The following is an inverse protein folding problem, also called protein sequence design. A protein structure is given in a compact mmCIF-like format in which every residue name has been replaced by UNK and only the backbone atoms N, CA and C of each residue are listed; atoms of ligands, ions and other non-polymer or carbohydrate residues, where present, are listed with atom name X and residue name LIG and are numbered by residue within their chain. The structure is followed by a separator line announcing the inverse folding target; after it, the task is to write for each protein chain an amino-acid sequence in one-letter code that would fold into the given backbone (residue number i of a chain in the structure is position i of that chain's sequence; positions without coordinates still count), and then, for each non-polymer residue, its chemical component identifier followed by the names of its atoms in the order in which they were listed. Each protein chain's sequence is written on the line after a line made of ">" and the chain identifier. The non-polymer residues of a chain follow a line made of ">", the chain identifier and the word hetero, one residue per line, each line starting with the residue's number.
data_IF_621416543754
#
_entry.id   IF_621416543754
#
_cell.length_a   1.000
_cell.length_b   1.000
_cell.length_c   1.000
_cell.angle_alpha   90.00
_cell.angle_beta   90.00
_cell.angle_gamma   90.00
#
_symmetry.space_group_name_H-M   'P 1'
#
loop_
_entity.id
_entity.type
_entity.pdbx_description
1 polymer ?
#
# COMPACT_ATOMS: atom_id res chain seq x y z
N UNK A 1 11.78 8.19 6.39
CA UNK A 1 12.66 7.85 4.74
C UNK A 1 11.66 7.54 3.59
N UNK A 2 10.92 5.93 4.04
CA UNK A 2 10.12 5.75 3.12
C UNK A 2 9.16 6.54 2.40
N UNK A 3 8.60 7.33 3.61
CA UNK A 3 7.55 8.17 3.48
C UNK A 3 8.18 9.35 2.62
N UNK A 4 9.09 10.01 2.47
CA UNK A 4 9.71 11.01 1.57
C UNK A 4 9.85 10.61 0.14
N UNK A 5 10.70 9.25 0.24
CA UNK A 5 10.73 8.51 -0.78
C UNK A 5 10.01 8.01 -2.06
N UNK A 6 8.43 7.75 -1.41
CA UNK A 6 7.25 7.76 -2.11
C UNK A 6 6.83 8.57 -2.91
N UNK A 7 7.04 10.14 -2.43
CA UNK A 7 6.85 11.33 -2.38
C UNK A 7 7.37 11.85 -3.34
N UNK A 8 8.51 10.92 -4.04
CA UNK A 8 9.61 11.61 -4.90
C UNK A 8 8.65 11.76 -6.31
N UNK A 9 9.63 12.91 -7.34
CA UNK A 9 8.89 13.09 -8.76
C UNK A 9 9.57 12.11 -9.58
N UNK A 10 10.56 11.52 -8.95
CA UNK A 10 11.65 10.22 -9.79
C UNK A 10 11.22 8.87 -9.15
N UNK A 11 10.73 8.37 -10.37
CA UNK A 11 9.98 7.10 -10.52
C UNK A 11 10.91 5.90 -9.91
N UNK A 12 12.17 6.20 -9.85
CA UNK A 12 12.69 5.64 -9.13
C UNK A 12 13.36 5.85 -7.86
N UNK A 13 12.94 6.71 -7.26
CA UNK A 13 13.01 7.21 -5.62
C UNK A 13 11.84 6.52 -5.49
N UNK A 14 10.37 6.80 -5.91
CA UNK A 14 8.98 6.30 -5.90
C UNK A 14 9.01 5.18 -5.15
N UNK A 15 9.58 3.86 -6.39
CA UNK A 15 9.78 2.67 -6.57
C UNK A 15 10.63 2.14 -5.23
N UNK A 16 11.51 2.90 -4.86
CA UNK A 16 12.58 2.52 -3.97
C UNK A 16 12.02 2.87 -2.30
N UNK A 17 10.98 3.37 -2.43
CA UNK A 17 10.35 3.97 -1.22
C UNK A 17 9.16 2.99 -1.23
N UNK A 18 9.12 2.06 -1.89
CA UNK A 18 7.80 1.63 -1.84
C UNK A 18 8.72 -0.08 -1.67
N UNK A 19 9.80 -0.32 -1.96
CA UNK A 19 10.67 -1.13 -1.71
C UNK A 19 10.54 -1.09 -0.64
N UNK A 20 11.13 -0.30 0.67
CA UNK A 20 11.66 0.17 1.56
C UNK A 20 10.28 -0.28 2.42
N UNK A 21 8.87 -0.04 1.94
CA UNK A 21 8.11 -0.16 2.86
C UNK A 21 7.85 -1.63 3.27
N UNK A 22 7.87 -2.43 2.09
CA UNK A 22 7.93 -4.11 2.01
C UNK A 22 8.79 -4.51 2.63
N UNK A 23 9.89 -3.96 2.77
CA UNK A 23 11.50 -4.41 3.64
C UNK A 23 10.95 -4.56 5.22
N UNK A 24 10.30 -2.93 5.02
CA UNK A 24 10.05 -2.80 6.88
C UNK A 24 8.78 -3.71 7.38
N UNK A 25 7.68 -3.59 6.52
CA UNK A 25 7.01 -4.52 6.86
C UNK A 25 6.93 -6.16 7.30
N UNK A 26 8.00 -6.46 6.28
CA UNK A 26 8.58 -8.28 6.88
C UNK A 26 9.71 -8.16 7.61
N UNK A 27 10.43 -7.20 7.91
CA UNK A 27 11.42 -6.76 9.70
C UNK A 27 10.82 -6.96 10.33
N UNK A 28 9.39 -5.93 10.43
CA UNK A 28 8.49 -6.29 11.85
C UNK A 28 7.94 -7.16 12.04
N UNK A 29 7.60 -7.84 13.39
CA UNK A 29 6.98 -8.37 13.62
C UNK A 29 5.41 -8.27 14.27
N UNK A 30 5.66 -6.97 15.09
CA UNK A 30 4.71 -6.51 16.20
C UNK A 30 3.57 -6.29 15.18
N UNK A 31 2.11 -6.39 15.73
CA UNK A 31 1.37 -5.73 15.14
C UNK A 31 1.40 -3.63 15.40
N UNK A 32 1.55 -3.30 16.02
CA UNK A 32 2.02 -1.43 16.14
C UNK A 32 2.58 -0.75 14.76
N UNK A 33 3.85 -1.72 15.02
CA UNK A 33 5.09 -1.29 13.91
C UNK A 33 4.11 -1.67 12.13
N UNK A 34 3.92 -2.74 12.29
CA UNK A 34 2.76 -2.91 10.71
C UNK A 34 1.39 -1.93 10.72
N UNK A 35 1.30 -1.89 11.71
CA UNK A 35 -0.30 -0.70 11.46
C UNK A 35 0.33 0.30 11.11
N UNK A 36 1.58 0.70 11.77
CA UNK A 36 2.23 2.05 11.52
C UNK A 36 2.61 2.29 10.13
N UNK A 37 3.50 1.26 9.27
CA UNK A 37 3.69 1.04 8.01
C UNK A 37 2.54 1.32 6.96
N UNK A 38 1.57 0.36 7.40
CA UNK A 38 0.20 0.12 6.41
C UNK A 38 -0.41 1.51 6.57
N UNK A 39 -1.01 2.27 7.64
CA UNK A 39 -1.28 3.82 7.85
C UNK A 39 -0.50 4.97 6.84
N UNK A 40 1.29 4.48 6.90
CA UNK A 40 1.63 5.55 5.71
C UNK A 40 1.32 5.24 4.41
N UNK A 41 1.38 4.38 4.41
CA UNK A 41 1.30 2.89 2.77
C UNK A 41 -0.20 4.06 2.58
N UNK A 42 -1.21 3.60 2.81
CA UNK A 42 -2.80 4.28 2.65
C UNK A 42 -2.37 5.25 2.55
N UNK A 43 -2.37 5.83 3.33
CA UNK A 43 -2.21 7.70 2.92
C UNK A 43 -1.75 7.99 1.33
N UNK A 44 -0.95 7.43 1.01
CA UNK A 44 -0.72 7.37 -0.44
C UNK A 44 -1.37 7.28 -1.56
N UNK A 45 -2.71 6.44 -1.12
CA UNK A 45 -3.73 5.88 -1.91
C UNK A 45 -4.26 6.99 -1.68
N UNK A 46 -5.08 7.64 -0.69
CA UNK A 46 -5.83 8.60 -0.95
C UNK A 46 -5.47 10.24 -1.22
N UNK A 47 -4.05 10.63 -1.22
CA UNK A 47 -3.83 11.68 -1.35
C UNK A 47 -2.64 11.98 -2.12
N UNK A 48 -2.09 10.40 -2.27
CA UNK A 48 -0.89 10.94 -3.62
C UNK A 48 -1.08 11.64 -5.17
N UNK A 49 -0.72 12.03 -5.64
CA UNK A 49 -0.62 11.91 -7.36
C UNK A 49 -0.50 10.42 -8.09
N UNK A 50 -0.74 10.56 -9.15
CA UNK A 50 -1.39 9.31 -10.42
C UNK A 50 -0.21 7.72 -9.86
N UNK A 51 0.99 8.29 -10.24
CA UNK A 51 2.50 7.89 -9.72
C UNK A 51 2.30 7.44 -8.58
N UNK A 52 2.47 8.03 -7.54
CA UNK A 52 1.89 7.60 -6.10
C UNK A 52 1.27 6.83 -5.89
N UNK A 53 -0.38 6.82 -6.09
CA UNK A 53 -1.10 6.01 -5.80
C UNK A 53 -1.06 4.52 -6.45
N UNK A 54 -0.25 4.80 -7.56
CA UNK A 54 0.09 3.15 -8.56
C UNK A 54 1.16 2.61 -7.70
N UNK A 55 2.38 3.04 -7.24
CA UNK A 55 3.22 2.40 -6.44
C UNK A 55 2.81 2.10 -4.93
N UNK A 56 1.47 2.95 -4.51
CA UNK A 56 1.31 2.82 -3.04
C UNK A 56 0.26 1.16 -3.13
N UNK A 57 -0.64 0.70 -4.13
CA UNK A 57 -0.93 -0.15 -4.75
C UNK A 57 0.05 -1.21 -5.23
N UNK A 58 1.01 -1.06 -5.63
CA UNK A 58 1.86 -1.90 -6.22
C UNK A 58 2.18 -2.62 -4.56
N UNK A 59 2.71 -1.66 -3.70
CA UNK A 59 3.20 -2.01 -2.40
C UNK A 59 2.21 -3.10 -1.70
N UNK A 60 1.05 -2.65 -1.35
CA UNK A 60 0.07 -3.45 -1.06
C UNK A 60 -0.83 -4.89 -1.82
N UNK A 61 -0.37 -4.54 -3.16
CA UNK A 61 -0.46 -6.00 -4.23
C UNK A 61 0.68 -6.79 -3.70
N UNK A 62 1.85 -6.40 -3.76
CA UNK A 62 3.06 -7.39 -3.34
C UNK A 62 3.02 -7.78 -1.78
N UNK A 63 2.64 -7.23 -0.66
CA UNK A 63 2.16 -7.56 0.52
C UNK A 63 1.24 -8.23 0.39
N UNK A 64 0.03 -8.22 0.00
CA UNK A 64 -0.83 -9.28 0.03
C UNK A 64 -0.66 -10.62 -0.53
N UNK A 65 0.18 -10.46 -1.83
CA UNK A 65 0.90 -11.90 -1.96
C UNK A 65 2.10 -12.68 -1.61
N UNK A 66 3.07 -11.49 -0.85
CA UNK A 66 4.08 -12.25 -0.08
C UNK A 66 3.48 -13.14 1.69
N UNK A 67 3.03 -11.82 1.94
CA UNK A 67 2.36 -11.60 3.25
C UNK A 67 0.77 -11.83 4.02
N UNK A 68 -0.03 -12.68 2.96
CA UNK A 68 -1.19 -12.28 3.39
C UNK A 68 -1.82 -12.81 4.54
N UNK A 69 -1.52 -13.58 5.48
CA UNK A 69 -1.91 -14.10 6.89
C UNK A 69 -1.23 -12.84 7.94
N UNK A 70 -0.37 -12.25 7.09
CA UNK A 70 0.35 -10.75 8.16
C UNK A 70 -0.45 -9.76 7.85
N UNK A 71 -1.34 -9.56 6.79
CA UNK A 71 -1.97 -8.13 6.17
C UNK A 71 -3.70 -8.76 6.82
N UNK A 72 -4.03 -9.38 7.01
CA UNK A 72 -5.61 -10.14 7.40
C UNK A 72 -5.97 -9.38 8.90
N UNK A 73 -4.98 -9.13 10.45
CA UNK A 73 -5.37 -8.40 11.14
C UNK A 73 -6.00 -6.65 10.29
N UNK A 74 -5.66 -6.36 9.69
CA UNK A 74 -5.52 -4.90 9.27
C UNK A 74 -6.34 -5.05 7.59
N UNK A 75 -7.25 -6.06 6.93
CA UNK A 75 -8.08 -5.86 6.07
C UNK A 75 -9.24 -4.86 6.38
N UNK A 76 -9.43 -4.25 7.19
CA UNK A 76 -10.44 -3.02 7.39
C UNK A 76 -9.75 -1.85 7.42
N UNK A 77 -8.51 -1.79 7.69
CA UNK A 77 -8.15 -0.10 6.93
C UNK A 77 -7.93 -0.39 5.53
N UNK A 78 -7.53 -1.77 5.20
CA UNK A 78 -7.34 -1.72 3.57
C UNK A 78 -9.15 -1.72 2.91
N UNK A 79 -9.62 -1.99 3.60
CA UNK A 79 -10.92 -1.89 2.91
C UNK A 79 -11.42 -0.18 2.91
N UNK A 80 -10.91 0.58 3.99
CA UNK A 80 -11.09 2.13 4.05
C UNK A 80 -10.74 2.96 2.57
N UNK A 81 -9.37 1.94 1.73
CA UNK A 81 -9.04 2.74 0.47
C UNK A 81 -10.88 2.54 -0.20
N UNK A 82 -11.37 1.71 -0.29
CA UNK A 82 -12.71 2.34 -1.21
C UNK A 82 -13.58 3.55 -1.53
N UNK A 83 -13.46 4.08 -0.24
CA UNK A 83 -13.94 5.90 0.16
C UNK A 83 -13.07 6.70 -0.65
N UNK A 84 -11.89 5.93 -1.24
CA UNK A 84 -11.12 7.12 -2.26
C UNK A 84 -11.15 6.52 -3.80
N UNK A 85 -12.12 5.71 -4.21
CA UNK A 85 -12.18 5.43 -5.15
C UNK A 85 -12.47 6.06 -6.55
N UNK A 86 -12.99 7.77 -6.24
CA UNK A 86 -13.79 8.97 -6.70
C UNK A 86 -12.00 9.10 -7.64
N UNK A 87 -10.93 9.07 -6.90
CA UNK A 87 -9.71 9.55 -7.67
C UNK A 87 -8.59 8.61 -7.99
N UNK A 88 -9.20 7.15 -8.33
CA UNK A 88 -8.66 6.17 -8.99
C UNK A 88 -9.23 6.60 -10.47
N UNK A 89 -7.87 5.93 -11.32
CA UNK A 89 -8.20 5.14 -12.69
C UNK A 89 -8.49 3.98 -12.17
N UNK A 90 -9.05 3.40 -13.50
CA UNK A 90 -9.11 1.98 -13.82
C UNK A 90 -7.98 1.17 -13.29
N UNK A 91 -7.21 1.79 -14.15
CA UNK A 91 -5.68 0.70 -13.40
C UNK A 91 -5.72 0.29 -12.00
N UNK A 92 -6.13 1.38 -10.97
CA UNK A 92 -5.87 1.34 -9.40
C UNK A 92 -7.29 0.93 -8.93
N UNK A 93 -8.31 0.69 -9.31
CA UNK A 93 -9.51 0.07 -9.17
C UNK A 93 -9.18 -1.69 -9.32
N UNK A 94 -8.24 -1.73 -10.57
CA UNK A 94 -8.43 -3.60 -10.57
C UNK A 94 -7.53 -4.13 -9.94
N UNK A 95 -6.12 -3.23 -9.10
CA UNK A 95 -5.03 -3.56 -8.37
C UNK A 95 -5.86 -3.44 -7.35
N UNK A 96 -6.61 -2.52 -6.94
CA UNK A 96 -7.27 -3.08 -5.26
C UNK A 96 -8.39 -4.12 -5.34
N UNK A 97 -8.64 -4.04 -6.20
CA UNK A 97 -10.04 -5.39 -6.50
C UNK A 97 -9.13 -6.48 -6.12
N UNK A 98 -7.80 -6.71 -6.23
CA UNK A 98 -7.03 -7.98 -6.51
C UNK A 98 -6.28 -8.04 -5.48
N UNK A 99 -6.19 -7.13 -4.62
CA UNK A 99 -6.16 -6.82 -3.62
C UNK A 99 -7.39 -7.37 -2.15
N UNK A 100 -7.95 -6.71 -2.50
CA UNK A 100 -9.03 -7.50 -1.90
C UNK A 100 -9.76 -9.16 -1.99
N UNK A 101 -9.32 -9.36 -2.92
CA UNK A 101 -9.85 -10.71 -3.44
C UNK A 101 -8.78 -11.73 -2.69
N UNK A 102 -7.48 -11.63 -2.88
CA UNK A 102 -6.33 -12.08 -2.14
C UNK A 102 -6.65 -12.24 -0.75
N UNK A 103 -6.64 -10.74 0.14
CA UNK A 103 -7.41 -10.69 1.32
C UNK A 103 -8.67 -11.89 1.63
N UNK A 104 -9.40 -11.97 0.42
CA UNK A 104 -10.89 -12.65 0.90
C UNK A 104 -12.00 -11.80 1.56
N UNK A 105 -11.60 -10.23 1.38
CA UNK A 105 -12.29 -9.00 2.18
C UNK A 105 -13.20 -8.49 1.25
#
# INVERSE_FOLDING_TARGET
>A
IADSLIRSPEFHLASFGGDLYITLFHCFSDEYSRQEILGNILTHTGGGNDDQIAVALDVLLTLSQSSCQALRPFSVFIKGVLDYLENFKDSHIRKLFRILSILSI
#
